data_IF_417395420318
#
_entry.id   IF_417395420318
#
_cell.length_a   1.000
_cell.length_b   1.000
_cell.length_c   1.000
_cell.angle_alpha   90.00
_cell.angle_beta   90.00
_cell.angle_gamma   90.00
#
_symmetry.space_group_name_H-M   'P 1'
#
loop_
_entity.id
_entity.type
_entity.pdbx_description
1 polymer ?
#
# COMPACT_ATOMS: atom_id res chain seq x y z
N UNK A 1 55.83 -19.98 -29.73
CA UNK A 1 55.62 -19.99 -28.42
C UNK A 1 55.33 -19.12 -27.66
N UNK A 2 55.91 -18.28 -27.50
CA UNK A 2 55.12 -17.08 -26.66
C UNK A 2 53.98 -16.51 -27.34
N UNK A 3 54.10 -16.49 -28.34
CA UNK A 3 52.82 -16.03 -29.32
C UNK A 3 51.91 -17.10 -29.17
N UNK A 4 51.71 -18.01 -28.89
CA UNK A 4 50.82 -18.92 -29.24
C UNK A 4 49.79 -18.40 -27.91
N UNK A 5 50.23 -18.35 -26.12
CA UNK A 5 50.23 -18.11 -25.46
C UNK A 5 49.89 -16.31 -25.35
N UNK A 6 50.08 -15.49 -25.84
CA UNK A 6 49.37 -14.20 -26.05
C UNK A 6 48.60 -14.41 -26.71
N UNK A 7 48.11 -14.98 -28.03
CA UNK A 7 46.99 -15.08 -28.58
C UNK A 7 45.91 -15.57 -27.85
N UNK A 8 45.90 -16.65 -26.98
CA UNK A 8 45.02 -17.31 -25.99
C UNK A 8 44.57 -16.52 -25.06
N UNK A 9 45.71 -15.38 -24.44
CA UNK A 9 45.28 -14.62 -23.30
C UNK A 9 44.66 -13.41 -24.04
N UNK A 10 45.15 -12.93 -25.31
CA UNK A 10 44.35 -11.98 -26.33
C UNK A 10 42.67 -12.37 -26.33
N UNK A 11 42.16 -13.38 -26.77
CA UNK A 11 41.10 -14.35 -26.81
C UNK A 11 40.42 -13.80 -25.38
N UNK A 12 41.42 -14.51 -23.78
CA UNK A 12 40.63 -14.88 -23.12
C UNK A 12 40.34 -13.35 -22.49
N UNK A 13 40.87 -12.27 -23.21
CA UNK A 13 40.77 -10.86 -22.23
C UNK A 13 40.02 -11.28 -21.19
N UNK A 14 38.48 -11.09 -21.65
CA UNK A 14 37.76 -10.71 -20.64
C UNK A 14 37.25 -11.41 -19.12
N UNK A 15 38.06 -12.43 -19.50
CA UNK A 15 38.17 -13.61 -17.51
C UNK A 15 38.31 -11.70 -16.56
N UNK A 16 39.12 -10.98 -17.23
CA UNK A 16 39.89 -9.90 -16.37
C UNK A 16 38.73 -8.86 -15.92
N UNK A 17 37.72 -8.54 -16.56
CA UNK A 17 36.38 -7.74 -16.82
C UNK A 17 35.10 -8.59 -15.36
N UNK A 18 35.47 -9.78 -15.81
CA UNK A 18 34.59 -10.76 -14.65
C UNK A 18 35.26 -10.96 -13.41
N UNK A 19 36.47 -11.35 -13.65
CA UNK A 19 37.08 -11.42 -12.03
C UNK A 19 37.32 -9.77 -11.33
N UNK A 20 37.39 -8.74 -12.27
CA UNK A 20 37.27 -7.43 -11.25
C UNK A 20 35.87 -7.01 -10.92
N UNK A 21 34.71 -7.57 -11.48
CA UNK A 21 33.49 -7.40 -11.06
C UNK A 21 33.37 -8.42 -9.55
N UNK A 22 33.74 -9.51 -10.36
CA UNK A 22 33.33 -10.65 -8.59
C UNK A 22 34.47 -9.83 -7.71
N UNK A 23 35.57 -9.54 -7.97
CA UNK A 23 36.13 -8.84 -6.38
C UNK A 23 35.99 -8.18 -5.94
N UNK A 24 35.01 -7.17 -6.47
CA UNK A 24 34.11 -5.81 -6.34
C UNK A 24 32.60 -6.33 -5.92
N UNK A 25 32.52 -7.57 -5.63
CA UNK A 25 31.11 -8.35 -5.01
C UNK A 25 31.40 -8.26 -3.76
N UNK A 26 29.94 -7.93 -3.22
CA UNK A 26 30.12 -8.49 -1.76
C UNK A 26 28.55 -7.77 -0.64
N UNK A 27 28.70 -7.78 0.29
CA UNK A 27 27.46 -7.58 0.97
C UNK A 27 26.46 -5.89 0.63
N UNK A 28 27.65 -4.89 0.33
CA UNK A 28 27.36 -3.40 -0.13
C UNK A 28 26.69 -3.97 -1.02
N UNK A 29 27.36 -4.24 -1.94
CA UNK A 29 26.34 -4.04 -3.55
C UNK A 29 25.09 -4.90 -3.54
N UNK A 30 25.13 -5.87 -2.43
CA UNK A 30 23.65 -6.98 -2.35
C UNK A 30 22.76 -5.58 -1.85
N UNK A 31 22.95 -5.10 -0.73
CA UNK A 31 22.42 -4.14 0.18
C UNK A 31 21.90 -2.72 -0.81
N UNK A 32 22.93 -2.31 -2.05
CA UNK A 32 22.95 -1.13 -3.02
C UNK A 32 21.85 -1.35 -4.19
N UNK A 33 21.93 -2.85 -4.20
CA UNK A 33 20.54 -3.80 -5.13
C UNK A 33 19.48 -3.09 -4.91
N UNK A 34 19.20 -3.11 -2.73
CA UNK A 34 17.66 -3.50 -2.50
C UNK A 34 16.81 -2.73 -3.09
N UNK A 35 15.39 -2.68 -3.57
CA UNK A 35 14.37 -1.78 -3.99
C UNK A 35 15.23 -1.33 -5.16
N UNK A 36 15.89 -1.69 -6.03
CA UNK A 36 16.23 -1.06 -7.53
C UNK A 36 15.24 -1.89 -8.41
N UNK A 37 15.10 -1.23 -9.30
CA UNK A 37 14.04 -1.46 -10.31
C UNK A 37 14.40 -2.58 -11.22
N UNK A 38 13.00 -3.85 -11.21
CA UNK A 38 13.08 -5.13 -11.86
C UNK A 38 14.41 -5.27 -12.66
N UNK A 39 14.00 -4.66 -13.80
CA UNK A 39 15.35 -4.37 -15.03
C UNK A 39 16.66 -4.13 -14.06
N UNK A 40 17.16 -3.68 -13.81
CA UNK A 40 18.79 -3.78 -13.15
C UNK A 40 18.79 -4.93 -12.80
N UNK A 41 17.80 -6.08 -11.49
CA UNK A 41 18.44 -7.04 -11.29
C UNK A 41 18.36 -8.61 -13.02
N UNK A 42 17.19 -8.17 -13.70
CA UNK A 42 17.15 -8.64 -14.82
C UNK A 42 18.50 -9.11 -15.58
N UNK A 43 18.96 -7.36 -15.93
CA UNK A 43 20.09 -7.21 -16.75
C UNK A 43 21.25 -7.72 -15.85
N UNK A 44 21.46 -7.80 -14.91
CA UNK A 44 21.97 -8.32 -13.78
C UNK A 44 22.27 -10.08 -13.94
N UNK A 45 21.49 -11.13 -13.81
CA UNK A 45 21.38 -12.06 -13.95
C UNK A 45 21.68 -12.54 -14.94
N UNK A 46 21.20 -12.13 -16.26
CA UNK A 46 21.31 -12.56 -17.33
C UNK A 46 22.69 -12.33 -17.71
N UNK A 47 23.73 -10.92 -16.99
CA UNK A 47 24.80 -11.34 -17.48
C UNK A 47 25.60 -12.29 -17.04
N UNK A 48 25.27 -12.54 -15.67
CA UNK A 48 25.94 -13.52 -15.03
C UNK A 48 25.73 -14.86 -15.62
N UNK A 49 24.50 -15.38 -16.22
CA UNK A 49 24.07 -16.47 -17.06
C UNK A 49 25.58 -16.36 -18.22
N UNK A 50 25.04 -15.41 -19.12
CA UNK A 50 25.96 -15.27 -20.64
C UNK A 50 27.52 -15.50 -19.44
N UNK A 51 28.13 -15.04 -18.44
CA UNK A 51 29.90 -15.34 -18.24
C UNK A 51 29.54 -16.56 -17.75
N UNK A 52 28.51 -17.35 -16.99
CA UNK A 52 28.86 -18.49 -16.49
C UNK A 52 28.85 -19.02 -17.61
N UNK A 53 27.98 -19.16 -19.34
CA UNK A 53 28.48 -20.36 -20.42
C UNK A 53 29.31 -19.78 -20.58
N UNK A 54 29.78 -18.39 -20.97
CA UNK A 54 31.67 -18.91 -21.13
C UNK A 54 32.41 -19.32 -20.50
N UNK A 55 32.36 -18.95 -19.64
CA UNK A 55 33.36 -19.96 -18.17
C UNK A 55 33.72 -21.11 -18.72
N UNK A 56 32.11 -21.84 -18.52
CA UNK A 56 32.09 -22.61 -18.57
C UNK A 56 32.58 -23.81 -20.01
N UNK A 57 32.24 -22.87 -21.33
CA UNK A 57 32.92 -23.02 -22.57
C UNK A 57 34.69 -23.07 -22.90
N UNK A 58 35.11 -21.88 -21.79
CA UNK A 58 36.29 -22.05 -21.47
C UNK A 58 37.28 -23.16 -21.87
N UNK A 59 38.76 -23.29 -22.55
CA UNK A 59 39.44 -24.21 -22.79
C UNK A 59 40.25 -24.52 -21.24
N UNK A 60 40.24 -25.88 -20.78
CA UNK A 60 40.91 -26.22 -19.50
C UNK A 60 42.37 -26.37 -19.43
N UNK A 61 42.94 -26.73 -20.97
CA UNK A 61 44.20 -26.90 -21.10
C UNK A 61 44.85 -26.49 -22.51
N UNK A 62 45.78 -25.70 -22.81
CA UNK A 62 46.58 -25.73 -23.90
C UNK A 62 47.96 -26.20 -24.31
N UNK A 63 47.95 -26.73 -24.86
CA UNK A 63 49.68 -27.39 -25.40
C UNK A 63 49.75 -26.87 -26.52
N UNK A 64 51.14 -26.25 -26.57
CA UNK A 64 51.74 -25.54 -27.52
C UNK A 64 51.86 -26.35 -29.02
N UNK A 65 52.60 -26.38 -30.27
CA UNK A 65 52.45 -26.70 -31.34
C UNK A 65 53.69 -27.35 -30.99
N UNK A 66 54.61 -27.33 -30.65
CA UNK A 66 55.87 -27.74 -29.68
C UNK A 66 55.91 -28.87 -29.17
N UNK A 67 54.95 -29.03 -28.18
CA UNK A 67 54.74 -29.79 -26.48
C UNK A 67 55.37 -28.97 -25.50
N UNK A 68 56.29 -28.24 -25.63
CA UNK A 68 57.17 -27.45 -24.98
C UNK A 68 56.51 -26.60 -23.48
N UNK A 69 55.37 -26.13 -23.99
CA UNK A 69 54.38 -25.68 -22.74
C UNK A 69 53.19 -25.75 -22.79
N UNK A 70 52.58 -26.25 -21.41
CA UNK A 70 51.48 -26.62 -21.40
C UNK A 70 50.85 -25.74 -20.05
N UNK A 71 49.60 -25.05 -20.40
CA UNK A 71 49.02 -23.64 -20.28
C UNK A 71 47.76 -24.39 -18.93
N UNK A 72 47.87 -24.48 -18.47
CA UNK A 72 46.70 -25.07 -17.61
C UNK A 72 45.74 -24.07 -16.75
N UNK A 73 44.71 -24.09 -17.15
CA UNK A 73 43.17 -22.83 -16.71
C UNK A 73 42.09 -23.19 -16.11
N UNK A 74 42.55 -24.83 -15.51
CA UNK A 74 41.63 -25.35 -14.41
C UNK A 74 41.30 -24.81 -13.35
N UNK A 75 42.20 -24.88 -12.53
CA UNK A 75 42.07 -23.54 -11.35
C UNK A 75 41.24 -22.36 -11.58
N UNK A 76 41.77 -21.42 -12.62
CA UNK A 76 41.37 -20.24 -12.74
C UNK A 76 39.73 -20.40 -13.06
N UNK A 77 39.55 -21.02 -14.36
CA UNK A 77 38.12 -21.76 -13.92
C UNK A 77 36.98 -22.00 -13.16
N UNK A 78 37.63 -23.04 -12.46
CA UNK A 78 37.17 -23.32 -11.17
C UNK A 78 36.29 -22.37 -10.12
N UNK A 79 37.72 -21.51 -9.99
CA UNK A 79 37.48 -20.28 -8.70
C UNK A 79 36.54 -19.32 -9.77
N UNK A 80 36.74 -18.97 -11.09
CA UNK A 80 35.45 -18.40 -11.92
C UNK A 80 34.40 -18.53 -11.55
N UNK A 81 33.81 -20.06 -11.98
CA UNK A 81 32.63 -20.53 -11.86
C UNK A 81 32.31 -20.79 -10.39
N UNK A 82 32.93 -21.29 -9.50
CA UNK A 82 32.26 -21.10 -7.93
C UNK A 82 31.86 -20.15 -7.21
N UNK A 83 32.87 -18.60 -8.02
CA UNK A 83 32.07 -17.44 -7.49
C UNK A 83 31.14 -17.08 -8.25
N UNK A 84 30.83 -17.13 -9.82
CA UNK A 84 29.61 -16.65 -10.21
C UNK A 84 28.59 -17.48 -9.88
N UNK A 85 28.63 -18.89 -9.18
CA UNK A 85 27.44 -19.14 -8.30
C UNK A 85 27.02 -19.13 -7.08
N UNK A 86 28.46 -18.58 -6.42
CA UNK A 86 28.08 -17.87 -4.94
C UNK A 86 27.48 -16.22 -4.95
N UNK A 87 27.79 -15.75 -6.62
CA UNK A 87 27.28 -14.49 -6.73
C UNK A 87 25.82 -14.55 -6.83
N UNK A 88 25.52 -15.53 -7.93
CA UNK A 88 24.02 -16.02 -8.05
C UNK A 88 23.36 -16.54 -7.14
N UNK A 89 23.94 -17.17 -6.09
CA UNK A 89 23.07 -17.50 -4.85
C UNK A 89 22.52 -16.71 -3.75
N UNK A 90 23.65 -15.59 -4.05
CA UNK A 90 23.83 -14.36 -3.18
C UNK A 90 22.31 -13.54 -3.54
N UNK A 91 22.45 -13.05 -4.64
CA UNK A 91 21.27 -12.71 -5.26
C UNK A 91 20.29 -13.31 -5.12
N UNK A 92 20.06 -14.63 -5.27
CA UNK A 92 18.45 -15.28 -5.17
C UNK A 92 18.07 -15.05 -3.78
N UNK A 93 19.04 -15.36 -2.43
CA UNK A 93 18.80 -15.23 -1.12
C UNK A 93 18.16 -13.97 -1.01
N UNK A 94 18.90 -12.64 -1.28
CA UNK A 94 18.22 -11.55 -0.95
C UNK A 94 16.94 -11.26 -1.55
N UNK A 95 16.65 -11.69 -2.92
CA UNK A 95 15.49 -11.39 -4.00
C UNK A 95 14.33 -12.86 -3.11
N UNK A 96 14.72 -14.00 -2.87
CA UNK A 96 13.82 -14.35 -1.91
C UNK A 96 13.39 -13.24 -1.04
N UNK A 97 14.39 -13.14 0.06
CA UNK A 97 14.26 -12.45 1.43
C UNK A 97 13.16 -11.30 1.29
N UNK A 98 13.78 -10.41 0.32
CA UNK A 98 13.18 -9.09 -0.54
C UNK A 98 11.45 -9.42 -0.54
N UNK A 99 11.17 -10.31 -1.43
CA UNK A 99 9.73 -10.42 -1.90
C UNK A 99 8.88 -10.89 -0.44
N UNK A 100 10.00 -11.88 0.62
CA UNK A 100 8.97 -12.65 1.55
C UNK A 100 8.26 -11.42 2.54
N UNK A 101 9.61 -10.12 2.83
CA UNK A 101 9.37 -9.38 3.66
C UNK A 101 8.59 -8.47 3.27
N UNK A 102 8.38 -7.82 1.83
CA UNK A 102 7.85 -7.07 1.30
C UNK A 102 5.91 -7.69 1.21
N UNK A 103 6.11 -8.87 0.44
CA UNK A 103 5.00 -9.61 0.73
C UNK A 103 4.35 -9.89 2.62
N UNK A 104 4.67 -10.41 3.37
CA UNK A 104 4.31 -10.63 4.36
C UNK A 104 3.60 -8.94 4.81
N UNK A 105 4.52 -7.36 4.81
CA UNK A 105 4.13 -6.61 5.11
C UNK A 105 3.05 -5.79 4.67
N UNK A 106 2.47 -6.51 2.73
CA UNK A 106 1.50 -5.92 2.31
C UNK A 106 0.18 -6.75 2.89
N UNK A 107 0.57 -7.92 3.00
CA UNK A 107 -0.55 -8.82 3.16
C UNK A 107 -1.21 -8.83 4.87
N UNK A 108 -0.53 -7.88 5.34
CA UNK A 108 -0.70 -7.62 7.27
C UNK A 108 -1.77 -6.12 6.76
N UNK A 109 -1.18 -5.12 5.83
CA UNK A 109 -1.73 -3.87 5.87
C UNK A 109 -3.17 -4.44 4.67
N UNK A 110 -3.41 -5.19 4.08
CA UNK A 110 -4.40 -5.86 2.95
C UNK A 110 -5.27 -6.46 4.18
N UNK A 111 -5.28 -7.39 5.26
CA UNK A 111 -5.70 -7.61 6.31
C UNK A 111 -6.47 -6.60 7.09
N UNK A 112 -6.08 -5.58 7.57
CA UNK A 112 -6.47 -4.57 8.31
C UNK A 112 -7.23 -4.08 7.58
N UNK A 113 -7.37 -3.90 6.23
CA UNK A 113 -8.60 -2.86 5.52
C UNK A 113 -9.70 -4.12 5.48
N UNK A 114 -9.01 -5.57 4.81
CA UNK A 114 -10.46 -6.04 4.70
C UNK A 114 -11.40 -6.83 6.10
N UNK A 115 -10.29 -6.51 7.60
CA UNK A 115 -10.68 -6.87 8.69
C UNK A 115 -12.47 -5.28 8.67
N UNK A 116 -11.76 -4.44 8.69
CA UNK A 116 -12.86 -3.46 8.58
C UNK A 116 -14.04 -3.41 7.83
N UNK A 117 -13.71 -3.95 6.66
CA UNK A 117 -15.12 -4.15 5.33
C UNK A 117 -15.86 -5.25 5.75
N UNK A 118 -14.85 -6.01 6.47
CA UNK A 118 -15.79 -7.44 6.37
C UNK A 118 -16.81 -7.27 7.89
N UNK A 119 -16.90 -6.10 8.83
CA UNK A 119 -17.63 -5.49 9.79
C UNK A 119 -18.51 -4.71 9.54
N UNK A 120 -18.59 -4.26 8.43
CA UNK A 120 -19.59 -2.96 8.26
C UNK A 120 -21.26 -3.01 8.81
N UNK A 121 -21.45 -4.00 8.71
CA UNK A 121 -22.92 -4.13 9.18
C UNK A 121 -22.99 -4.19 10.87
N UNK A 122 -22.03 -4.40 11.55
CA UNK A 122 -22.53 -4.79 12.61
C UNK A 122 -23.12 -3.47 13.73
N UNK A 123 -22.93 -2.50 13.70
CA UNK A 123 -23.07 -1.46 14.18
C UNK A 123 -22.78 -0.06 13.85
N UNK A 124 -23.28 0.78 13.86
CA UNK A 124 -23.06 2.54 13.64
C UNK A 124 -21.49 3.09 13.19
N UNK A 125 -20.96 2.19 14.28
CA UNK A 125 -19.53 2.80 15.04
C UNK A 125 -18.67 1.77 13.61
N UNK A 126 -19.16 1.17 13.31
CA UNK A 126 -18.52 -0.17 12.28
C UNK A 126 -18.69 0.37 10.63
N UNK A 127 -19.58 1.25 11.01
CA UNK A 127 -20.35 2.04 9.24
C UNK A 127 -19.43 3.20 9.10
N UNK A 128 -19.02 4.21 10.38
CA UNK A 128 -18.49 4.92 10.44
C UNK A 128 -16.58 4.65 10.01
N UNK A 129 -16.09 3.40 11.01
CA UNK A 129 -15.01 3.29 10.63
C UNK A 129 -14.88 2.53 9.10
N UNK A 130 -15.90 2.32 8.76
CA UNK A 130 -15.48 1.15 7.50
C UNK A 130 -15.16 2.81 6.02
N UNK A 131 -16.30 3.29 6.32
CA UNK A 131 -16.34 5.03 5.81
C UNK A 131 -14.93 5.72 5.56
N UNK A 132 -14.18 5.53 6.66
CA UNK A 132 -12.73 6.32 6.79
C UNK A 132 -11.74 5.20 6.29
N UNK A 133 -11.89 3.94 6.70
CA UNK A 133 -11.19 3.06 6.17
C UNK A 133 -10.94 2.89 4.50
N UNK A 134 -12.03 2.65 3.87
CA UNK A 134 -12.46 3.18 2.70
C UNK A 134 -11.68 4.12 1.82
N UNK A 135 -12.23 5.18 2.28
CA UNK A 135 -11.29 7.03 2.15
C UNK A 135 -9.85 6.37 2.02
N UNK A 136 -9.50 5.69 3.07
CA UNK A 136 -7.81 6.30 3.01
C UNK A 136 -7.35 4.57 1.90
N UNK A 137 -8.08 3.39 2.17
CA UNK A 137 -7.85 2.37 0.97
C UNK A 137 -8.02 3.65 -0.46
N UNK A 138 -8.39 3.99 -0.53
CA UNK A 138 -8.60 4.58 -2.07
C UNK A 138 -8.02 5.93 -2.34
N UNK A 139 -6.98 5.99 -1.22
CA UNK A 139 -5.66 7.45 -1.40
C UNK A 139 -4.63 6.50 -1.77
N UNK A 140 -4.26 5.25 -0.95
CA UNK A 140 -3.59 4.83 -1.24
C UNK A 140 -3.61 3.50 -2.52
N UNK A 141 -4.33 3.36 -2.97
CA UNK A 141 -4.78 2.41 -3.66
C UNK A 141 -3.58 2.09 -4.78
N UNK A 142 -3.16 3.05 -5.69
CA UNK A 142 -2.21 3.22 -6.47
C UNK A 142 -0.85 2.73 -5.80
N UNK A 143 -0.47 3.29 -4.97
CA UNK A 143 0.53 2.72 -4.45
C UNK A 143 0.98 1.22 -3.72
N UNK A 144 -0.19 0.64 -3.33
CA UNK A 144 -0.64 -0.71 -2.73
C UNK A 144 -0.90 -1.55 -4.54
N UNK A 145 -1.09 -0.95 -5.33
CA UNK A 145 -1.04 -1.70 -6.47
C UNK A 145 0.26 -1.83 -7.08
N UNK A 146 1.09 -0.96 -7.32
CA UNK A 146 2.83 -0.28 -7.76
C UNK A 146 3.63 -1.18 -6.83
N UNK A 147 3.34 -1.55 -5.69
CA UNK A 147 3.81 -2.26 -4.25
C UNK A 147 3.73 -4.01 -4.71
N UNK A 148 2.76 -4.37 -4.70
CA UNK A 148 1.86 -5.42 -5.56
C UNK A 148 2.81 -6.20 -6.90
N UNK A 149 2.57 -5.50 -8.26
CA UNK A 149 3.26 -5.56 -9.14
C UNK A 149 4.50 -5.45 -9.09
N UNK A 150 5.47 -4.72 -8.38
CA UNK A 150 6.99 -5.36 -7.58
C UNK A 150 7.31 -6.02 -7.61
N UNK A 151 6.58 -6.70 -5.99
CA UNK A 151 6.63 -7.94 -5.45
C UNK A 151 6.61 -9.03 -6.61
N UNK A 152 5.26 -8.95 -7.72
CA UNK A 152 4.98 -9.94 -8.64
C UNK A 152 6.14 -10.05 -9.37
N UNK A 153 6.73 -9.02 -9.72
CA UNK A 153 7.90 -8.71 -10.68
C UNK A 153 9.13 -9.33 -10.22
N UNK A 154 9.62 -9.70 -8.41
CA UNK A 154 10.54 -10.10 -8.12
C UNK A 154 10.82 -11.69 -8.01
N UNK A 155 8.81 -11.92 -7.58
CA UNK A 155 8.72 -13.77 -7.68
C UNK A 155 8.76 -14.35 -9.26
N UNK A 156 8.37 -13.45 -9.87
CA UNK A 156 8.75 -13.75 -11.53
C UNK A 156 10.16 -13.67 -11.92
N UNK A 157 11.35 -12.90 -11.71
CA UNK A 157 12.41 -12.77 -11.84
C UNK A 157 12.93 -14.58 -11.22
N UNK A 158 12.51 -14.41 -10.30
CA UNK A 158 13.05 -15.82 -9.81
C UNK A 158 12.70 -17.07 -10.58
N UNK A 159 11.24 -17.24 -10.69
CA UNK A 159 10.76 -18.22 -11.12
C UNK A 159 11.52 -18.14 -12.91
N UNK A 160 11.81 -16.98 -13.31
CA UNK A 160 12.47 -17.21 -14.96
C UNK A 160 13.86 -17.75 -15.06
N UNK A 161 14.39 -17.19 -13.91
CA UNK A 161 16.36 -16.98 -14.03
C UNK A 161 16.48 -17.64 -13.25
N UNK A 162 16.38 -18.32 -11.93
CA UNK A 162 17.14 -19.04 -10.69
C UNK A 162 16.72 -20.90 -10.95
N UNK A 163 15.95 -21.36 -11.83
CA UNK A 163 15.78 -22.57 -12.54
C UNK A 163 14.66 -23.63 -11.06
N UNK A 164 14.82 -23.14 -9.67
CA UNK A 164 14.24 -23.37 -8.53
C UNK A 164 13.22 -22.53 -8.07
N UNK A 165 11.92 -22.79 -8.38
CA UNK A 165 11.15 -22.17 -7.91
C UNK A 165 10.59 -23.24 -6.58
N UNK A 166 10.99 -22.76 -5.49
CA UNK A 166 10.71 -23.40 -3.86
C UNK A 166 8.90 -23.34 -4.01
N UNK A 167 8.61 -24.45 -3.35
CA UNK A 167 7.08 -24.60 -3.12
C UNK A 167 6.76 -23.15 -1.79
N UNK A 168 7.50 -22.98 -1.21
CA UNK A 168 7.45 -21.46 -0.21
C UNK A 168 7.39 -20.45 -1.10
N UNK A 169 7.82 -19.91 -2.66
CA UNK A 169 7.73 -19.03 -3.30
C UNK A 169 6.43 -19.09 -3.81
N UNK A 170 5.95 -20.08 -4.20
CA UNK A 170 4.67 -20.32 -4.75
C UNK A 170 3.34 -19.96 -3.56
N UNK A 171 3.37 -20.91 -2.37
CA UNK A 171 2.53 -20.51 -1.66
C UNK A 171 2.74 -19.03 -1.25
N UNK A 172 3.82 -18.14 -1.37
CA UNK A 172 3.72 -16.75 -1.13
C UNK A 172 2.73 -15.76 -2.07
N UNK A 173 3.60 -16.50 -3.19
CA UNK A 173 2.86 -15.83 -4.42
C UNK A 173 1.34 -15.83 -4.50
N UNK A 174 0.69 -17.31 -4.33
CA UNK A 174 -0.64 -17.40 -3.93
C UNK A 174 -1.14 -16.93 -3.18
N UNK A 175 -1.06 -17.24 -1.89
CA UNK A 175 -1.38 -16.10 -0.27
C UNK A 175 -1.28 -14.57 -0.47
N UNK A 176 -0.72 -14.69 -1.42
CA UNK A 176 -0.23 -12.86 -2.06
C UNK A 176 -1.93 -12.38 -2.57
N UNK A 177 -1.39 -13.00 -3.97
CA UNK A 177 -2.52 -12.57 -5.22
C UNK A 177 -3.75 -12.81 -4.10
N UNK A 178 -4.66 -14.43 -3.60
CA UNK A 178 -5.46 -14.04 -2.56
C UNK A 178 -5.92 -13.35 -2.19
N UNK A 179 -5.04 -12.75 -1.02
CA UNK A 179 -5.22 -11.31 -0.29
C UNK A 179 -5.72 -10.15 -1.22
N UNK A 180 -4.84 -9.65 -2.38
CA UNK A 180 -4.93 -8.84 -2.70
C UNK A 180 -6.54 -8.79 -3.77
N UNK A 181 -6.79 -9.69 -4.05
CA UNK A 181 -7.82 -10.54 -4.92
C UNK A 181 -9.24 -10.25 -3.26
N UNK A 182 -8.90 -10.79 -2.63
CA UNK A 182 -10.05 -10.52 -1.33
C UNK A 182 -10.07 -9.11 -0.71
N UNK A 183 -9.19 -8.27 -0.87
CA UNK A 183 -9.02 -6.88 -0.88
C UNK A 183 -9.75 -6.18 -1.47
N UNK A 184 -9.37 -6.09 -3.18
CA UNK A 184 -10.26 -5.64 -4.52
C UNK A 184 -11.83 -6.28 -3.83
N UNK A 185 -12.00 -7.16 -3.70
CA UNK A 185 -13.58 -7.87 -3.88
C UNK A 185 -13.97 -6.94 -2.62
N UNK A 186 -13.84 -7.02 -1.17
CA UNK A 186 -14.38 -6.59 -0.20
C UNK A 186 -14.48 -5.05 0.01
N UNK A 187 -13.54 -4.42 -0.48
CA UNK A 187 -13.63 -2.72 -0.84
C UNK A 187 -14.57 -2.61 -2.01
N UNK A 188 -14.72 -3.25 -2.60
CA UNK A 188 -16.24 -2.91 -4.19
C UNK A 188 -17.40 -3.05 -2.97
N UNK A 189 -17.51 -4.32 -1.63
CA UNK A 189 -18.55 -4.77 -1.03
C UNK A 189 -18.92 -3.48 -0.43
N UNK A 190 -17.89 -3.31 0.44
CA UNK A 190 -17.79 -2.18 1.69
C UNK A 190 -18.23 -0.66 0.78
N UNK A 191 -17.78 -0.31 -0.80
CA UNK A 191 -18.30 0.59 -1.24
C UNK A 191 -19.63 0.74 -1.89
N UNK A 192 -20.33 -0.65 -2.28
CA UNK A 192 -21.80 -0.27 -2.19
C UNK A 192 -22.58 -0.46 -1.17
N UNK A 193 -22.30 -0.69 -0.31
CA UNK A 193 -22.69 -1.50 0.99
C UNK A 193 -23.11 0.17 1.62
N UNK A 194 -22.04 1.30 1.81
CA UNK A 194 -21.69 2.46 1.83
C UNK A 194 -22.72 3.24 1.08
N UNK A 195 -22.72 3.28 -0.15
CA UNK A 195 -23.85 3.68 -1.41
C UNK A 195 -24.97 3.24 -0.98
N UNK A 196 -25.33 1.84 -0.75
CA UNK A 196 -26.92 1.86 -0.42
C UNK A 196 -27.37 2.48 0.85
N UNK A 197 -26.80 2.72 2.00
CA UNK A 197 -26.55 2.72 3.24
C UNK A 197 -26.96 4.65 3.65
N UNK A 198 -26.07 5.53 2.93
CA UNK A 198 -26.03 6.67 2.54
C UNK A 198 -27.40 6.81 2.00
N UNK A 199 -27.94 6.21 0.90
CA UNK A 199 -29.62 6.58 0.60
C UNK A 199 -30.46 6.22 1.55
N UNK A 200 -30.25 5.88 2.58
CA UNK A 200 -31.43 5.42 3.75
C UNK A 200 -30.87 6.61 4.97
N UNK A 201 -29.54 6.58 5.52
CA UNK A 201 -28.86 7.25 6.66
C UNK A 201 -29.30 9.07 6.30
N UNK A 202 -28.08 9.45 5.71
CA UNK A 202 -28.11 10.68 4.55
C UNK A 202 -29.87 11.26 4.82
N UNK A 203 -30.68 10.73 4.05
CA UNK A 203 -32.26 11.67 4.61
C UNK A 203 -32.61 11.36 5.97
N UNK A 204 -32.30 10.51 6.38
CA UNK A 204 -32.84 10.23 8.02
C UNK A 204 -31.98 11.63 8.93
N UNK A 205 -30.68 11.74 8.57
CA UNK A 205 -29.93 12.55 9.38
C UNK A 205 -30.31 14.30 9.33
N UNK A 206 -30.46 14.54 7.70
CA UNK A 206 -31.02 15.93 7.25
C UNK A 206 -32.45 16.38 8.14
N UNK A 207 -33.35 15.25 8.33
CA UNK A 207 -34.60 15.12 8.70
C UNK A 207 -34.17 15.50 10.28
N UNK A 208 -33.18 14.78 10.99
CA UNK A 208 -33.12 14.93 12.42
C UNK A 208 -32.27 16.73 12.90
N UNK A 209 -31.59 17.06 11.65
CA UNK A 209 -30.91 18.23 11.70
C UNK A 209 -32.21 19.34 11.51
N UNK A 210 -33.09 18.96 10.42
CA UNK A 210 -33.70 20.16 10.18
C UNK A 210 -35.13 19.94 11.50
N UNK A 211 -35.11 19.25 11.93
CA UNK A 211 -36.04 19.03 13.15
C UNK A 211 -35.27 19.98 14.49
N UNK A 212 -34.46 19.89 14.28
CA UNK A 212 -33.24 20.72 15.38
C UNK A 212 -33.21 22.15 15.22
N UNK A 213 -33.01 22.10 14.29
CA UNK A 213 -33.31 23.49 13.98
C UNK A 213 -34.78 24.48 13.75
N UNK A 214 -35.60 23.60 13.91
CA UNK A 214 -36.86 24.32 13.92
C UNK A 214 -37.35 24.37 15.36
N UNK A 215 -36.30 23.35 16.19
CA UNK A 215 -36.56 23.62 17.83
C UNK A 215 -35.82 25.13 18.05
N UNK A 216 -34.39 24.99 17.52
CA UNK A 216 -33.86 26.28 18.14
C UNK A 216 -34.62 27.49 17.77
N UNK A 217 -35.22 27.33 16.42
CA UNK A 217 -36.01 28.66 15.75
C UNK A 217 -37.28 28.89 16.85
N UNK A 218 -37.78 28.31 17.01
CA UNK A 218 -39.13 27.87 18.24
C UNK A 218 -38.75 28.14 19.34
N UNK A 219 -37.38 28.02 19.64
CA UNK A 219 -36.98 28.40 21.05
C UNK A 219 -36.20 30.19 21.22
N UNK A 220 -35.96 30.34 20.11
CA UNK A 220 -36.01 32.10 20.06
C UNK A 220 -37.03 32.52 19.94
N UNK A 221 -38.17 32.05 19.13
CA UNK A 221 -39.13 32.98 18.87
C UNK A 221 -39.94 32.96 20.25
N UNK A 222 -40.05 31.50 21.07
CA UNK A 222 -40.49 31.75 22.84
C UNK A 222 -39.58 33.07 23.77
N UNK A 223 -38.40 32.88 23.13
CA UNK A 223 -37.44 33.51 24.69
C UNK A 223 -37.65 34.99 23.76
N UNK A 224 -38.28 35.40 22.31
CA UNK A 224 -38.34 36.97 21.89
C UNK A 224 -40.01 37.05 22.19
N UNK A 225 -40.94 36.13 22.77
CA UNK A 225 -42.05 36.60 22.64
C UNK A 225 -43.11 36.45 24.22
N UNK A 226 -44.01 37.07 24.38
CA UNK A 226 -44.75 37.00 25.70
C UNK A 226 -44.40 36.83 26.55
N UNK A 227 -44.40 36.68 28.01
CA UNK A 227 -44.27 37.10 29.23
C UNK A 227 -42.87 37.26 29.35
N UNK A 228 -42.01 37.09 28.35
CA UNK A 228 -40.70 37.58 28.31
C UNK A 228 -40.50 38.84 27.84
N UNK A 229 -41.39 39.79 27.40
CA UNK A 229 -41.43 41.15 26.54
C UNK A 229 -41.86 41.63 27.54
N UNK A 230 -42.75 41.37 29.00
CA UNK A 230 -44.19 41.94 29.69
C UNK A 230 -43.34 42.35 30.82
N UNK A 231 -43.13 43.85 31.14
CA UNK A 231 -42.33 44.44 32.44
C UNK A 231 -43.19 44.29 33.50
N UNK A 232 -44.22 43.61 33.32
CA UNK A 232 -45.69 43.34 34.81
C UNK A 232 -45.20 41.83 35.41
N UNK A 233 -44.48 41.30 34.85
CA UNK A 233 -44.26 39.78 35.58
C UNK A 233 -43.32 39.69 36.64
N UNK A 234 -43.20 38.48 36.88
CA UNK A 234 -42.51 38.34 38.29
C UNK A 234 -41.22 37.99 37.93
N UNK A 235 -39.68 39.03 37.86
CA UNK A 235 -38.68 38.77 37.69
C UNK A 235 -37.97 37.33 37.83
N UNK A 236 -38.44 36.74 38.99
CA UNK A 236 -37.48 35.66 39.77
C UNK A 236 -38.16 34.29 38.64
N UNK A 237 -39.55 34.31 38.60
CA UNK A 237 -40.04 33.42 37.79
C UNK A 237 -39.59 33.65 36.12
N UNK A 238 -39.33 34.59 35.36
CA UNK A 238 -39.11 34.81 34.31
C UNK A 238 -37.47 34.17 34.02
N UNK A 239 -36.55 34.68 35.04
CA UNK A 239 -35.07 34.49 35.20
C UNK A 239 -35.06 32.95 35.15
N UNK A 240 -36.22 32.46 35.93
CA UNK A 240 -35.78 30.60 35.96
C UNK A 240 -36.22 30.14 34.38
N UNK A 241 -36.85 30.54 33.97
CA UNK A 241 -37.56 29.95 33.19
C UNK A 241 -36.34 30.44 31.71
N UNK A 242 -36.22 31.61 31.73
CA UNK A 242 -34.97 32.09 30.34
C UNK A 242 -33.76 31.27 31.09
N UNK A 243 -33.28 30.50 32.00
CA UNK A 243 -32.04 29.86 32.33
C UNK A 243 -32.47 28.42 32.20
N UNK A 244 -34.02 27.93 31.85
CA UNK A 244 -34.50 26.76 31.63
C UNK A 244 -34.28 26.99 30.08
N UNK A 245 -34.62 27.79 28.95
CA UNK A 245 -34.49 27.81 27.62
C UNK A 245 -33.33 27.91 27.33
N UNK A 246 -32.01 28.64 28.59
CA UNK A 246 -31.08 28.43 27.56
C UNK A 246 -30.19 27.10 27.86
N UNK A 247 -30.38 26.41 28.55
CA UNK A 247 -30.15 25.18 28.56
C UNK A 247 -30.79 24.25 27.57
N UNK A 248 -32.02 24.12 27.36
CA UNK A 248 -33.16 23.81 26.19
C UNK A 248 -32.37 23.94 24.68
N UNK A 249 -31.50 25.40 24.44
CA UNK A 249 -31.30 25.77 23.43
C UNK A 249 -29.88 24.95 23.53
N UNK A 250 -28.68 25.14 24.22
CA UNK A 250 -27.77 24.76 24.34
C UNK A 250 -27.26 22.75 24.09
N UNK A 251 -28.25 22.18 24.61
CA UNK A 251 -28.87 21.07 24.38
C UNK A 251 -28.73 20.88 23.04
N UNK A 252 -29.90 21.33 21.99
CA UNK A 252 -30.37 21.35 21.04
C UNK A 252 -29.25 21.81 20.05
N UNK A 253 -27.99 22.53 20.71
CA UNK A 253 -26.97 22.90 19.55
C UNK A 253 -26.05 21.52 19.68
N UNK A 254 -25.41 21.35 20.90
CA UNK A 254 -24.80 20.10 21.27
C UNK A 254 -25.06 18.97 20.61
N UNK A 255 -27.00 18.70 20.13
CA UNK A 255 -27.51 17.54 19.26
C UNK A 255 -27.45 17.83 17.95
N UNK A 256 -27.21 18.65 17.10
CA UNK A 256 -26.57 19.25 15.73
C UNK A 256 -25.92 19.14 15.71
N UNK A 257 -24.55 19.39 16.22
CA UNK A 257 -23.52 19.78 16.07
C UNK A 257 -23.31 17.90 15.69
N UNK A 258 -23.44 17.32 16.96
CA UNK A 258 -23.40 15.90 16.74
C UNK A 258 -24.03 15.08 15.42
N UNK A 259 -24.98 15.56 15.03
CA UNK A 259 -25.93 15.16 14.21
C UNK A 259 -24.91 15.89 12.88
N UNK A 260 -24.65 17.13 12.79
CA UNK A 260 -24.14 17.55 11.70
C UNK A 260 -22.56 16.57 11.41
N UNK A 261 -21.55 16.55 12.65
CA UNK A 261 -20.60 15.66 12.69
C UNK A 261 -21.03 14.03 12.07
N UNK A 262 -21.87 13.41 11.86
CA UNK A 262 -22.02 12.02 11.78
C UNK A 262 -22.76 12.19 10.02
N UNK A 263 -22.74 13.15 9.77
CA UNK A 263 -23.32 13.69 8.28
C UNK A 263 -21.89 14.03 7.47
N UNK A 264 -21.14 14.59 8.03
CA UNK A 264 -19.81 14.75 7.22
C UNK A 264 -18.93 13.58 6.83
N UNK A 265 -19.09 12.98 8.09
CA UNK A 265 -18.67 11.42 7.89
C UNK A 265 -19.03 10.73 7.33
N UNK A 266 -20.55 10.39 7.01
CA UNK A 266 -21.15 9.58 6.13
C UNK A 266 -20.76 10.38 4.74
N UNK A 267 -21.23 11.19 4.69
CA UNK A 267 -21.22 11.75 3.47
C UNK A 267 -19.80 12.43 2.40
N UNK A 268 -18.63 12.61 3.71
CA UNK A 268 -16.82 13.47 3.26
C UNK A 268 -17.37 14.68 2.26
N UNK A 269 -18.50 15.36 2.25
CA UNK A 269 -18.27 16.73 2.22
C UNK A 269 -18.82 17.47 3.23
N UNK A 270 -17.66 18.79 3.36
CA UNK A 270 -17.62 19.66 4.08
C UNK A 270 -18.30 20.66 3.65
N UNK A 271 -19.45 20.84 2.87
CA UNK A 271 -19.55 21.54 2.33
C UNK A 271 -20.83 22.20 2.78
N UNK A 272 -20.53 23.46 3.56
CA UNK A 272 -22.06 23.87 4.08
C UNK A 272 -22.58 25.10 3.22
N UNK A 273 -23.12 24.45 1.84
CA UNK A 273 -23.25 24.92 1.12
C UNK A 273 -24.98 24.46 0.90
N UNK A 274 -25.02 23.37 1.34
CA UNK A 274 -26.34 22.53 1.30
C UNK A 274 -27.17 23.11 2.64
N UNK A 275 -26.47 23.80 4.22
CA UNK A 275 -26.77 24.17 5.17
C UNK A 275 -27.75 25.28 4.67
N UNK A 276 -27.22 26.46 3.72
CA UNK A 276 -28.23 27.65 3.26
C UNK A 276 -29.49 27.25 2.22
N UNK A 277 -28.94 26.17 1.61
CA UNK A 277 -30.24 25.37 0.52
C UNK A 277 -31.16 25.31 1.45
N UNK A 278 -31.59 24.63 2.66
CA UNK A 278 -32.19 24.23 3.63
C UNK A 278 -33.40 25.38 3.92
N UNK A 279 -32.43 26.36 4.42
CA UNK A 279 -33.66 27.74 4.56
C UNK A 279 -33.89 28.14 3.65
N UNK A 280 -33.65 28.06 1.99
CA UNK A 280 -34.72 28.93 1.39
C UNK A 280 -36.04 27.40 1.33
N UNK A 281 -35.62 26.39 1.80
CA UNK A 281 -37.00 25.39 1.09
C UNK A 281 -38.00 25.52 2.67
N UNK A 282 -37.28 26.40 3.60
CA UNK A 282 -37.96 26.37 4.51
C UNK A 282 -39.71 28.03 4.49
N UNK A 283 -38.71 28.36 3.51
CA UNK A 283 -39.88 29.79 3.35
C UNK A 283 -40.37 29.87 1.94
N UNK A 284 -41.07 28.74 1.67
CA UNK A 284 -42.21 28.89 0.34
C UNK A 284 -43.03 27.46 1.18
#
# INVERSE_FOLDING_TARGET
>A
MLWEVQDFCREHHWITDIYKFLKSWGPQKLEDMRGCPIKNYVQLVSSLNDWQTRVSNMPIELLTRGKLLLLSCHNMKTELESKLDSTRKDILAQVQNESRIRSQKLMTELTDFVRVFQIINSDIHAIARCCQKLNEANEQYIQLEERMEYIQSLLELIRNHFSFYSAENEKLDISLLDMWEAFQFERSQASEILLSKQHTIVPKLQQLMAAALAQLEGLLQKALSGPFMDPEQEQRSIENQLIALEHQYQDTVSRLNELHHAYVTFTGTEDHHHFYSFDQSLLR
#
